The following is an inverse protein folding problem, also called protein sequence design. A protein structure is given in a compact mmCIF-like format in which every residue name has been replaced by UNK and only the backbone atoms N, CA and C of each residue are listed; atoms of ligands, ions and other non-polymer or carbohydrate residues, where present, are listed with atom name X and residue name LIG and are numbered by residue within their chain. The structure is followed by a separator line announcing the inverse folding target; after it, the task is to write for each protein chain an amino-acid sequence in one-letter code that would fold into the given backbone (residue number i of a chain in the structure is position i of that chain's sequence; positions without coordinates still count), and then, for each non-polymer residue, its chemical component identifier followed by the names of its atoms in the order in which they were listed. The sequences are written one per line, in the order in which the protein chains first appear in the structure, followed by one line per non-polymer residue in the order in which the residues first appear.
data_IF_634222048974
#
_entry.id   IF_634222048974
#
_cell.length_a   1.000
_cell.length_b   1.000
_cell.length_c   1.000
_cell.angle_alpha   90.00
_cell.angle_beta   90.00
_cell.angle_gamma   90.00
#
_symmetry.space_group_name_H-M   'P 1'
#
loop_
_entity.id
_entity.type
_entity.pdbx_description
1 polymer ?
#
# COMPACT_ATOMS: atom_id res chain seq x y z
N UNK A 1 -11.30 3.06 16.31
CA UNK A 1 -10.94 1.84 15.13
C UNK A 1 -11.35 2.24 13.87
N UNK A 2 -10.55 2.78 12.87
CA UNK A 2 -11.34 3.26 11.80
C UNK A 2 -11.85 2.18 11.08
N UNK A 3 -13.02 2.07 10.21
CA UNK A 3 -13.52 1.02 9.67
C UNK A 3 -12.58 0.42 8.20
N UNK A 4 -12.06 1.39 7.72
CA UNK A 4 -10.88 0.73 6.90
C UNK A 4 -9.99 -0.83 7.22
N UNK A 5 -9.67 -0.08 8.60
CA UNK A 5 -8.71 -1.33 9.57
C UNK A 5 -9.59 -2.57 9.84
N UNK A 6 -10.88 -2.08 10.51
CA UNK A 6 -11.64 -3.14 11.17
C UNK A 6 -12.35 -3.81 10.01
N UNK A 7 -12.60 -3.37 8.94
CA UNK A 7 -13.50 -4.44 7.77
C UNK A 7 -12.31 -4.58 6.72
N UNK A 8 -10.79 -4.43 6.70
CA UNK A 8 -10.19 -5.53 5.79
C UNK A 8 -10.19 -6.48 6.17
N UNK A 9 -10.26 -7.46 4.99
CA UNK A 9 -10.49 -8.61 4.35
C UNK A 9 -8.88 -9.34 4.92
N UNK A 10 -9.13 -10.42 5.54
CA UNK A 10 -7.79 -10.98 6.32
C UNK A 10 -7.68 -12.41 5.39
N UNK A 11 -8.12 -12.41 4.87
CA UNK A 11 -8.30 -13.94 3.96
C UNK A 11 -9.03 -13.52 2.28
N UNK A 12 -8.40 -14.58 1.43
CA UNK A 12 -8.79 -14.61 0.32
C UNK A 12 -9.87 -14.35 -0.28
N UNK A 13 -10.76 -15.55 0.63
CA UNK A 13 -12.08 -15.80 0.27
C UNK A 13 -12.92 -14.54 0.97
N UNK A 14 -12.50 -13.79 1.70
CA UNK A 14 -13.15 -12.70 2.09
C UNK A 14 -13.30 -11.35 1.33
N UNK A 15 -12.10 -11.49 0.01
CA UNK A 15 -12.03 -10.26 -0.91
C UNK A 15 -13.19 -10.21 -1.69
N UNK A 16 -13.72 -9.01 -1.57
CA UNK A 16 -15.45 -8.96 -2.66
C UNK A 16 -14.85 -8.32 -3.60
N UNK A 17 -13.89 -7.55 -4.19
CA UNK A 17 -13.75 -7.03 -5.03
C UNK A 17 -13.03 -7.41 -6.65
N UNK A 18 -12.11 -8.07 -5.90
CA UNK A 18 -11.39 -8.89 -6.73
C UNK A 18 -11.08 -10.20 -6.82
N UNK A 19 -12.59 -10.80 -6.78
CA UNK A 19 -12.80 -12.52 -6.68
C UNK A 19 -11.58 -13.36 -7.37
N UNK A 20 -11.93 -12.99 -8.80
CA UNK A 20 -10.92 -13.98 -9.69
C UNK A 20 -9.17 -13.81 -9.25
N UNK A 21 -8.70 -12.61 -9.02
CA UNK A 21 -7.54 -12.59 -8.73
C UNK A 21 -7.48 -13.43 -7.43
N UNK A 22 -7.96 -13.21 -5.99
CA UNK A 22 -8.18 -14.12 -5.29
C UNK A 22 -7.36 -15.25 -5.30
N UNK A 23 -9.13 -15.81 -6.22
CA UNK A 23 -9.16 -17.47 -6.44
C UNK A 23 -7.62 -17.98 -7.59
N UNK A 24 -7.08 -17.08 -8.28
CA UNK A 24 -6.15 -17.55 -8.73
C UNK A 24 -4.68 -17.56 -7.97
N UNK A 25 -4.61 -16.34 -6.96
CA UNK A 25 -3.85 -16.85 -6.28
C UNK A 25 -3.98 -17.28 -4.52
N UNK A 26 -4.99 -17.90 -4.61
CA UNK A 26 -5.10 -19.32 -3.80
C UNK A 26 -4.61 -20.69 -4.72
N UNK A 27 -5.34 -20.83 -5.91
CA UNK A 27 -4.83 -21.90 -6.64
C UNK A 27 -2.96 -21.87 -6.89
N UNK A 28 -1.96 -20.81 -6.61
CA UNK A 28 -1.02 -20.61 -6.94
C UNK A 28 -0.20 -20.66 -5.68
N UNK A 29 -0.91 -20.40 -4.17
CA UNK A 29 -0.43 -21.16 -3.24
C UNK A 29 0.00 -22.44 -3.36
N UNK A 30 -1.42 -23.49 -3.31
CA UNK A 30 -1.93 -24.90 -3.38
C UNK A 30 -0.57 -25.30 -4.34
N UNK A 31 -0.32 -24.89 -5.47
CA UNK A 31 0.80 -25.64 -6.50
C UNK A 31 2.28 -25.66 -5.65
N UNK A 32 2.21 -25.21 -4.59
CA UNK A 32 3.47 -25.45 -3.81
C UNK A 32 4.16 -24.30 -4.50
N UNK A 33 4.69 -23.76 -6.08
CA UNK A 33 5.16 -23.06 -6.43
C UNK A 33 4.72 -21.25 -6.73
N UNK A 34 5.53 -20.71 -5.65
CA UNK A 34 4.89 -19.40 -5.38
C UNK A 34 6.34 -18.33 -6.07
N UNK A 35 6.40 -17.72 -7.16
CA UNK A 35 7.26 -17.18 -8.21
C UNK A 35 7.44 -15.57 -7.36
N UNK A 36 8.25 -15.06 -7.61
CA UNK A 36 8.58 -13.57 -7.44
C UNK A 36 6.97 -12.57 -7.94
N UNK A 37 6.13 -11.96 -6.88
CA UNK A 37 4.94 -11.33 -7.54
C UNK A 37 5.30 -10.00 -7.36
N UNK A 38 4.87 -9.28 -8.90
CA UNK A 38 4.84 -8.00 -9.15
C UNK A 38 3.09 -7.57 -8.85
N UNK A 39 2.58 -6.87 -7.79
CA UNK A 39 1.41 -5.82 -7.85
C UNK A 39 1.23 -4.75 -8.43
N UNK A 40 0.84 -4.44 -9.02
CA UNK A 40 0.38 -3.03 -9.82
C UNK A 40 -0.33 -2.84 -9.64
N UNK A 41 -1.35 -1.08 -9.89
CA UNK A 41 -2.40 -0.86 -9.91
C UNK A 41 -2.88 0.31 -9.23
N UNK A 42 -3.86 0.97 -9.49
CA UNK A 42 -4.01 2.77 -8.97
C UNK A 42 -3.84 2.34 -6.92
N UNK A 43 -3.56 3.97 -6.69
CA UNK A 43 -3.68 3.42 -4.97
C UNK A 43 -5.41 2.91 -4.32
N UNK A 44 -5.07 2.48 -3.21
CA UNK A 44 -6.52 2.67 -2.72
C UNK A 44 -7.48 1.36 -3.34
N UNK A 45 -6.71 0.70 -4.46
CA UNK A 45 -7.63 -0.59 -4.92
C UNK A 45 -7.53 -1.94 -4.23
N UNK A 46 -6.67 -1.72 -2.91
CA UNK A 46 -6.66 -3.14 -2.45
C UNK A 46 -5.22 -3.86 -2.25
N UNK A 47 -4.29 -3.17 -3.32
CA UNK A 47 -2.88 -4.38 -3.50
C UNK A 47 -2.54 -4.83 -2.34
N UNK A 48 -2.34 -4.20 -1.24
CA UNK A 48 -1.82 -4.44 0.53
C UNK A 48 -2.65 -4.94 1.40
N UNK A 49 -3.82 -5.02 1.27
CA UNK A 49 -4.98 -6.05 1.59
C UNK A 49 -4.03 -7.39 0.67
N UNK A 50 -4.63 -7.43 -0.55
CA UNK A 50 -3.79 -8.63 -1.25
C UNK A 50 -2.75 -9.54 -0.96
N UNK A 51 -2.06 -8.65 -0.45
CA UNK A 51 -0.45 -9.08 -0.26
C UNK A 51 -0.86 -10.17 0.90
N UNK A 52 -0.95 -8.83 1.78
CA UNK A 52 -1.36 -9.54 3.49
C UNK A 52 -2.25 -10.76 3.53
N UNK A 53 -3.68 -11.03 2.62
CA UNK A 53 -4.25 -12.04 2.85
C UNK A 53 -3.33 -13.01 2.51
N UNK A 54 -2.92 -13.22 1.16
CA UNK A 54 -1.79 -13.67 0.46
C UNK A 54 -1.01 -14.27 1.31
N UNK A 55 -0.14 -13.53 2.55
CA UNK A 55 0.84 -13.94 3.31
C UNK A 55 0.05 -15.01 4.49
N UNK A 56 -1.25 -14.16 4.83
CA UNK A 56 -1.99 -15.04 5.94
C UNK A 56 -2.22 -16.83 5.24
N UNK A 57 -2.19 -16.85 3.84
CA UNK A 57 -2.44 -18.49 2.96
C UNK A 57 -1.49 -19.29 3.40
N UNK A 58 -0.04 -18.49 2.84
CA UNK A 58 1.06 -19.20 3.08
C UNK A 58 1.79 -19.39 4.10
N UNK A 59 2.04 -18.66 5.22
CA UNK A 59 2.14 -18.79 6.43
C UNK A 59 1.53 -19.43 7.23
N UNK A 60 0.28 -18.86 7.35
CA UNK A 60 -1.16 -19.56 8.40
C UNK A 60 -0.92 -17.81 9.17
N UNK A 61 -1.56 -18.08 10.31
CA UNK A 61 -2.35 -16.69 11.08
C UNK A 61 -1.22 -15.77 11.75
N UNK A 62 0.27 -16.99 11.70
CA UNK A 62 1.31 -15.88 12.34
C UNK A 62 1.88 -15.22 11.59
N UNK A 63 1.07 -14.92 10.17
CA UNK A 63 2.07 -13.82 9.09
C UNK A 63 0.88 -12.39 9.61
N UNK A 64 -0.12 -12.44 10.68
CA UNK A 64 -0.84 -11.22 11.06
C UNK A 64 0.19 -10.75 12.08
N UNK A 65 0.87 -11.27 12.77
CA UNK A 65 2.19 -10.75 13.79
C UNK A 65 3.36 -10.27 13.58
N UNK A 66 2.68 -9.53 13.25
CA UNK A 66 4.01 -8.07 12.89
C UNK A 66 4.35 -7.24 14.07
N UNK A 67 5.71 -6.88 13.81
CA UNK A 67 6.55 -6.11 14.97
C UNK A 67 7.04 -5.02 13.60
N UNK A 68 7.19 -3.70 14.94
CA UNK A 68 7.63 -2.71 14.19
C UNK A 68 9.21 -2.65 14.71
N UNK A 69 9.64 -2.93 13.89
CA UNK A 69 11.45 -2.74 13.98
C UNK A 69 12.29 -1.63 13.87
N UNK A 70 12.97 -0.69 14.45
CA UNK A 70 13.52 0.18 13.92
C UNK A 70 15.22 -0.15 13.85
N UNK A 71 15.19 -0.11 12.83
CA UNK A 71 17.07 -1.15 12.32
C UNK A 71 17.58 0.19 12.41
N UNK A 72 18.93 0.63 12.73
CA UNK A 72 19.96 1.35 12.19
C UNK A 72 21.07 0.53 11.39
N UNK A 73 21.30 0.74 10.45
CA UNK A 73 22.13 0.58 9.49
C UNK A 73 22.84 0.89 9.29
N UNK A 74 24.31 0.84 9.56
CA UNK A 74 25.62 1.51 9.06
C UNK A 74 26.35 0.81 8.08
N UNK A 75 26.15 1.48 7.13
CA UNK A 75 26.32 0.84 5.59
C UNK A 75 28.05 1.45 5.21
N UNK A 76 28.92 0.65 4.76
CA UNK A 76 30.14 1.42 4.63
C UNK A 76 30.01 1.08 2.73
N UNK A 77 30.41 2.79 2.36
CA UNK A 77 30.16 2.91 0.99
C UNK A 77 31.33 3.58 0.83
N UNK A 78 32.52 3.05 1.55
CA UNK A 78 33.95 2.91 0.82
C UNK A 78 34.75 4.01 1.46
N UNK A 79 33.60 5.49 0.74
CA UNK A 79 34.31 6.81 1.33
C UNK A 79 33.50 7.52 2.54
N UNK A 80 31.81 6.98 2.88
CA UNK A 80 31.53 7.50 3.87
C UNK A 80 30.92 5.73 4.31
N UNK A 81 30.73 6.48 5.93
CA UNK A 81 29.45 5.45 6.73
C UNK A 81 28.28 6.14 6.58
N UNK A 82 27.19 5.14 6.00
CA UNK A 82 25.94 5.59 6.25
C UNK A 82 25.69 5.30 6.92
N UNK A 83 24.92 5.99 8.07
CA UNK A 83 24.02 5.46 9.33
C UNK A 83 22.69 5.59 8.61
N UNK A 84 21.76 4.70 8.82
CA UNK A 84 20.26 4.63 8.30
C UNK A 84 19.74 4.11 9.32
N UNK A 85 18.97 4.41 9.85
CA UNK A 85 17.52 4.24 10.89
C UNK A 85 16.61 4.42 9.71
N UNK A 86 15.80 2.59 9.72
CA UNK A 86 14.52 2.63 9.05
C UNK A 86 13.88 1.45 9.37
N UNK A 87 12.81 1.90 10.02
CA UNK A 87 11.20 1.40 10.65
C UNK A 87 11.00 0.14 9.41
N UNK A 88 11.39 -0.76 9.94
CA UNK A 88 10.87 -2.08 9.16
C UNK A 88 9.84 -2.92 10.02
N UNK A 89 8.56 -3.38 9.10
CA UNK A 89 7.45 -4.44 9.89
C UNK A 89 8.36 -5.75 9.55
N UNK A 90 8.68 -6.59 10.63
CA UNK A 90 9.07 -7.44 10.55
C UNK A 90 8.70 -8.94 11.37
N UNK A 91 7.73 -9.57 10.53
CA UNK A 91 7.50 -11.34 11.02
C UNK A 91 8.55 -12.47 10.88
N UNK A 92 8.12 -13.42 11.72
CA UNK A 92 8.73 -14.52 11.78
C UNK A 92 9.34 -14.84 10.21
N UNK A 93 8.18 -14.88 9.37
CA UNK A 93 8.08 -15.02 7.98
C UNK A 93 8.33 -14.34 6.68
N UNK A 94 8.12 -13.02 6.93
CA UNK A 94 8.06 -11.80 6.30
C UNK A 94 8.46 -10.36 6.70
N UNK A 95 9.08 -9.75 5.72
CA UNK A 95 9.69 -8.64 6.51
C UNK A 95 8.54 -7.68 5.29
N UNK A 96 8.11 -6.63 5.50
CA UNK A 96 7.66 -5.57 4.94
C UNK A 96 8.69 -4.07 4.64
N UNK A 97 9.10 -3.91 3.72
CA UNK A 97 9.93 -2.29 3.86
C UNK A 97 9.57 -1.40 2.84
N UNK A 98 9.52 -0.17 2.96
CA UNK A 98 9.26 1.12 2.25
C UNK A 98 10.73 1.80 2.14
N UNK A 99 11.25 1.49 0.95
CA UNK A 99 12.50 1.61 0.39
C UNK A 99 12.67 3.19 0.18
N UNK A 100 11.09 4.08 0.24
CA UNK A 100 10.62 5.45 0.05
C UNK A 100 11.71 6.27 1.08
N UNK A 101 11.49 5.69 1.78
CA UNK A 101 12.06 6.04 3.50
C UNK A 101 13.54 7.01 3.50
N UNK A 102 14.33 6.30 2.47
CA UNK A 102 15.81 6.27 3.07
C UNK A 102 16.55 6.97 1.63
N UNK A 103 15.70 7.99 0.86
CA UNK A 103 16.13 8.31 -0.15
C UNK A 103 17.18 8.08 -1.60
N UNK A 104 18.32 8.61 -1.42
CA UNK A 104 19.15 8.35 -2.63
C UNK A 104 19.65 6.76 -2.18
N UNK A 105 20.04 6.15 -0.90
CA UNK A 105 21.42 5.45 -0.20
C UNK A 105 20.34 4.01 -0.73
N UNK A 106 18.93 4.27 -1.46
CA UNK A 106 18.14 2.96 -1.04
C UNK A 106 18.68 1.37 -1.84
N UNK A 107 19.90 1.92 -2.51
CA UNK A 107 20.26 0.58 -3.36
C UNK A 107 21.41 -0.10 -2.35
N UNK A 108 21.52 0.37 -1.11
CA UNK A 108 22.57 -0.49 -0.07
C UNK A 108 21.52 -1.24 0.75
N UNK A 109 20.40 -1.07 1.00
CA UNK A 109 19.77 -0.95 2.28
C UNK A 109 19.06 -2.60 1.30
N UNK A 110 18.51 -2.39 0.40
CA UNK A 110 17.69 -3.71 -0.17
C UNK A 110 18.77 -4.77 -0.54
N UNK A 111 20.17 -4.40 -1.01
CA UNK A 111 21.08 -5.87 -0.81
C UNK A 111 21.17 -6.14 0.33
N UNK A 112 21.41 -5.56 1.21
CA UNK A 112 21.81 -5.92 2.83
C UNK A 112 20.44 -6.57 3.28
N UNK A 113 19.70 -6.11 3.22
CA UNK A 113 18.66 -6.84 3.71
C UNK A 113 17.82 -8.16 3.23
N UNK A 114 18.24 -8.53 1.80
CA UNK A 114 18.01 -9.72 1.22
C UNK A 114 19.44 -10.35 1.47
N UNK A 115 20.55 -9.62 2.08
CA UNK A 115 21.57 -11.05 2.34
C UNK A 115 21.23 -11.24 4.01
N UNK A 116 20.91 -10.47 4.62
CA UNK A 116 20.92 -10.89 5.93
C UNK A 116 19.68 -11.83 6.34
N UNK A 117 18.28 -11.39 5.46
CA UNK A 117 17.00 -12.57 4.82
C UNK A 117 17.32 -13.91 4.79
N UNK A 118 18.44 -13.69 3.55
CA UNK A 118 18.69 -15.11 3.35
C UNK A 118 19.72 -16.26 4.13
N UNK A 119 20.02 -15.43 5.30
CA UNK A 119 21.06 -15.52 5.79
C UNK A 119 20.45 -16.00 7.03
N UNK A 120 19.55 -15.49 7.92
CA UNK A 120 18.37 -15.87 8.41
C UNK A 120 17.24 -16.52 8.26
N UNK A 121 17.90 -18.07 7.11
CA UNK A 121 16.48 -18.68 6.96
C UNK A 121 15.79 -19.42 8.44
N UNK A 122 14.52 -19.18 8.24
CA UNK A 122 13.76 -19.97 9.03
C UNK A 122 13.91 -21.56 9.37
N UNK A 123 14.38 -22.40 9.70
CA UNK A 123 14.61 -23.95 9.70
C UNK A 123 12.74 -24.56 10.46
N UNK A 124 12.13 -24.77 9.48
CA UNK A 124 10.76 -25.22 10.11
C UNK A 124 11.04 -26.58 10.82
N UNK A 125 9.92 -27.09 11.61
CA UNK A 125 9.97 -28.05 12.67
C UNK A 125 10.12 -29.79 12.03
N UNK A 126 9.75 -29.72 10.42
CA UNK A 126 9.62 -30.55 9.87
C UNK A 126 11.17 -30.64 9.04
N UNK A 127 12.04 -29.76 9.40
CA UNK A 127 13.41 -29.85 8.46
C UNK A 127 13.74 -29.36 7.50
N UNK A 128 12.05 -29.34 6.45
CA UNK A 128 12.70 -28.90 5.15
C UNK A 128 12.75 -27.06 5.31
N UNK A 129 13.40 -26.60 4.06
CA UNK A 129 14.04 -25.81 4.33
C UNK A 129 13.07 -24.69 3.42
N UNK A 130 12.31 -23.66 4.74
CA UNK A 130 11.59 -23.09 4.16
C UNK A 130 11.55 -21.95 3.29
N UNK A 131 10.90 -20.61 2.59
CA UNK A 131 11.51 -19.83 2.46
C UNK A 131 10.86 -17.95 2.98
N UNK A 132 11.38 -17.14 3.12
CA UNK A 132 11.06 -16.12 3.77
C UNK A 132 10.79 -15.43 2.26
N UNK A 133 9.77 -14.56 3.30
CA UNK A 133 8.93 -12.94 2.21
C UNK A 133 9.25 -11.66 2.44
N UNK A 134 10.10 -11.19 1.18
CA UNK A 134 9.98 -9.76 1.39
C UNK A 134 9.17 -8.76 0.52
N UNK A 135 8.09 -7.92 1.11
CA UNK A 135 7.21 -7.43 0.65
C UNK A 135 8.17 -5.66 0.61
N UNK A 136 8.08 -5.55 -0.45
CA UNK A 136 8.77 -4.19 -1.35
C UNK A 136 7.34 -3.61 -1.69
N UNK A 137 7.21 -2.51 -0.58
CA UNK A 137 6.42 -1.24 -1.37
C UNK A 137 7.09 -0.04 -1.92
N UNK A 138 5.51 0.46 -2.61
CA UNK A 138 6.45 1.63 -3.40
C UNK A 138 7.64 1.44 -4.54
N UNK A 139 8.06 -0.15 -5.22
CA UNK A 139 8.97 0.07 -6.08
C UNK A 139 9.06 1.04 -6.83
N UNK A 140 7.49 1.88 -7.39
CA UNK A 140 8.12 2.11 -8.17
C UNK A 140 9.15 3.60 -8.06
N UNK A 141 9.07 4.00 -6.85
CA UNK A 141 9.77 5.08 -6.47
C UNK A 141 11.36 4.75 -6.39
N UNK A 142 11.84 3.37 -6.44
CA UNK A 142 13.45 3.25 -6.42
C UNK A 142 14.18 3.46 -7.78
N UNK A 143 15.09 4.03 -7.26
CA UNK A 143 16.31 4.30 -8.58
C UNK A 143 16.85 3.18 -9.08
N UNK A 144 17.34 3.56 -10.48
CA UNK A 144 17.06 2.57 -11.93
C UNK A 144 18.63 1.37 -10.75
N UNK A 145 19.36 2.44 -10.25
CA UNK A 145 20.71 1.70 -9.65
C UNK A 145 19.99 0.31 -8.42
N UNK A 146 18.91 0.92 -8.03
CA UNK A 146 18.49 -0.16 -6.53
C UNK A 146 17.76 -1.40 -7.28
N UNK A 147 17.05 -0.16 -8.10
CA UNK A 147 16.07 -1.82 -9.28
C UNK A 147 17.54 -2.89 -9.88
N UNK A 148 18.41 -2.30 -10.38
CA UNK A 148 19.42 -3.26 -10.97
C UNK A 148 19.92 -4.37 -10.25
N UNK A 149 20.53 -3.25 -8.68
CA UNK A 149 20.55 -4.42 -7.71
C UNK A 149 19.80 -5.49 -7.40
N UNK A 150 18.66 -5.06 -6.78
CA UNK A 150 17.12 -5.78 -6.47
C UNK A 150 17.55 -7.00 -7.62
N UNK A 151 17.79 -6.99 -8.97
CA UNK A 151 17.31 -7.69 -9.65
C UNK A 151 18.65 -8.72 -9.75
N UNK A 152 19.74 -8.31 -9.35
CA UNK A 152 21.02 -9.39 -8.95
C UNK A 152 20.46 -10.13 -8.05
N UNK A 153 20.12 -9.49 -6.39
CA UNK A 153 20.35 -10.45 -5.61
C UNK A 153 18.86 -10.96 -5.45
N UNK A 154 17.83 -10.65 -5.96
CA UNK A 154 16.72 -11.66 -6.74
C UNK A 154 16.77 -13.00 -7.03
N UNK A 155 18.04 -12.81 -8.26
CA UNK A 155 18.49 -14.29 -8.71
C UNK A 155 19.28 -14.78 -8.18
N UNK A 156 20.40 -14.39 -7.12
CA UNK A 156 21.33 -15.16 -6.65
C UNK A 156 20.53 -15.86 -5.17
N UNK A 157 19.37 -15.53 -4.46
CA UNK A 157 18.73 -15.80 -3.47
C UNK A 157 16.89 -16.35 -3.73
N UNK A 158 16.51 -16.42 -4.80
CA UNK A 158 15.47 -16.94 -4.95
C UNK A 158 15.24 -18.29 -4.56
N UNK A 159 16.12 -19.20 -4.02
CA UNK A 159 16.00 -20.30 -3.26
C UNK A 159 15.26 -19.83 -1.78
N UNK A 160 15.79 -18.78 -1.11
CA UNK A 160 15.67 -18.74 0.38
C UNK A 160 14.75 -17.80 0.38
N UNK A 161 14.36 -16.78 -0.85
CA UNK A 161 13.59 -15.37 -0.13
C UNK A 161 12.81 -15.24 -1.30
N UNK A 162 12.00 -15.50 -1.58
CA UNK A 162 10.78 -14.98 -2.30
C UNK A 162 10.22 -13.43 -1.92
N UNK A 163 10.30 -12.63 -2.99
CA UNK A 163 9.70 -11.64 -3.77
C UNK A 163 8.66 -10.82 -3.88
N UNK A 164 7.52 -9.97 -3.14
CA UNK A 164 6.82 -9.49 -3.56
C UNK A 164 6.55 -8.00 -3.73
N UNK A 165 6.73 -7.48 -4.75
CA UNK A 165 6.82 -6.46 -5.35
C UNK A 165 5.34 -5.48 -5.54
N UNK A 166 5.57 -4.30 -4.62
CA UNK A 166 3.92 -3.66 -4.97
C UNK A 166 4.52 -1.97 -5.39
N UNK A 167 3.92 -1.88 -6.80
CA UNK A 167 3.89 -0.40 -7.16
C UNK A 167 2.54 0.05 -7.65
N UNK A 168 3.10 1.77 -7.98
CA UNK A 168 1.37 2.24 -8.22
C UNK A 168 1.38 2.19 -9.99
N UNK A 169 2.64 2.54 -10.76
CA UNK A 169 2.48 2.14 -11.98
C UNK A 169 3.67 1.04 -12.31
N UNK A 170 3.41 0.16 -13.46
CA UNK A 170 4.36 -0.54 -13.53
C UNK A 170 5.22 -0.21 -14.61
N UNK A 171 5.36 0.81 -15.23
CA UNK A 171 6.10 1.71 -16.60
C UNK A 171 7.21 2.46 -15.46
N UNK A 172 7.32 2.36 -14.11
CA UNK A 172 8.22 2.83 -13.81
C UNK A 172 9.56 1.30 -13.13
N UNK A 173 9.06 0.49 -13.43
CA UNK A 173 9.25 -0.31 -13.19
C UNK A 173 10.34 -1.35 -14.15
N UNK A 174 11.84 -1.60 -13.83
CA UNK A 174 12.59 -2.27 -15.49
C UNK A 174 12.03 -3.27 -15.84
N UNK A 175 12.36 -3.58 -17.07
CA UNK A 175 11.52 -4.72 -17.66
C UNK A 175 12.39 -6.26 -17.20
N UNK A 176 13.70 -5.58 -16.86
CA UNK A 176 14.31 -7.06 -15.78
C UNK A 176 13.93 -7.27 -14.90
N UNK A 177 12.84 -6.47 -14.14
CA UNK A 177 12.45 -7.06 -13.12
C UNK A 177 11.23 -8.06 -13.29
N UNK A 178 10.43 -6.77 -14.41
CA UNK A 178 9.27 -7.56 -14.74
C UNK A 178 8.87 -8.89 -15.09
N UNK A 179 10.33 -9.50 -16.10
CA UNK A 179 10.60 -10.65 -16.99
C UNK A 179 10.36 -11.87 -15.48
N UNK A 180 10.75 -11.45 -14.29
CA UNK A 180 11.00 -12.03 -12.96
C UNK A 180 10.22 -12.48 -12.45
N UNK A 181 9.02 -11.41 -12.48
CA UNK A 181 7.67 -11.27 -11.86
C UNK A 181 6.64 -11.89 -12.46
N UNK A 182 5.91 -12.63 -11.55
CA UNK A 182 4.48 -13.18 -12.15
C UNK A 182 4.00 -11.55 -11.77
N UNK A 183 3.29 -10.87 -12.90
CA UNK A 183 2.67 -9.32 -12.97
C UNK A 183 1.01 -9.94 -12.71
N UNK A 184 0.81 -9.33 -11.50
CA UNK A 184 -0.98 -9.15 -11.20
C UNK A 184 -1.00 -7.68 -11.40
N UNK A 185 -1.85 -7.49 -12.24
CA UNK A 185 -2.70 -5.88 -12.53
C UNK A 185 -3.59 -6.13 -11.53
N UNK A 186 -4.04 -5.13 -10.52
CA UNK A 186 -5.47 -4.99 -9.42
C UNK A 186 -5.66 -3.59 -10.26
N UNK A 187 -6.80 -3.48 -11.04
CA UNK A 187 -7.55 -2.39 -11.21
C UNK A 187 -8.29 -1.66 -10.44
N UNK A 188 -8.49 -0.07 -10.62
CA UNK A 188 -9.65 0.30 -9.27
C UNK A 188 -10.84 -0.47 -9.50
N UNK A 189 -11.75 -0.66 -8.28
CA UNK A 189 -12.73 -0.87 -7.84
C UNK A 189 -13.84 -0.18 -9.33
N UNK A 190 -14.91 -0.90 -9.72
CA UNK A 190 -15.90 -0.18 -9.96
C UNK A 190 -16.70 0.22 -8.92
N UNK A 191 -17.77 1.51 -9.71
CA UNK A 191 -18.75 2.41 -8.66
C UNK A 191 -19.20 1.09 -8.19
N UNK A 192 -20.04 -0.02 -8.93
CA UNK A 192 -20.90 -0.85 -8.32
C UNK A 192 -20.10 -2.27 -6.97
N UNK A 193 -18.77 -2.52 -7.42
CA UNK A 193 -18.19 -3.30 -6.45
C UNK A 193 -17.73 -1.80 -4.76
N UNK A 194 -17.46 -0.85 -5.42
CA UNK A 194 -17.54 0.17 -4.07
C UNK A 194 -19.04 -0.42 -3.14
N UNK A 195 -20.19 0.07 -4.25
CA UNK A 195 -21.00 0.62 -3.54
C UNK A 195 -21.38 -1.24 -2.83
N UNK A 196 -21.23 -2.60 -3.25
CA UNK A 196 -21.50 -3.69 -2.71
C UNK A 196 -20.58 -3.39 -1.17
N UNK A 197 -19.23 -2.97 -1.28
CA UNK A 197 -18.56 -2.67 -0.15
C UNK A 197 -19.27 -2.45 1.38
N UNK A 198 -19.58 -0.86 0.34
CA UNK A 198 -20.01 -0.13 1.59
C UNK A 198 -21.24 -0.66 2.37
N UNK A 199 -21.99 -1.63 1.25
CA UNK A 199 -23.53 -2.24 1.56
C UNK A 199 -23.05 -3.24 2.81
N UNK A 200 -21.90 -3.58 2.60
CA UNK A 200 -21.16 -5.27 3.31
C UNK A 200 -21.24 -4.01 4.49
N UNK A 201 -20.48 -3.46 4.69
CA UNK A 201 -20.37 -2.44 6.12
C UNK A 201 -21.37 -1.44 6.41
N UNK A 202 -22.06 -1.11 5.97
CA UNK A 202 -23.45 -1.04 6.60
C UNK A 202 -24.19 -2.01 7.57
N UNK A 203 -24.19 -3.09 6.38
CA UNK A 203 -25.38 -4.08 7.09
C UNK A 203 -24.42 -4.40 8.53
N UNK A 204 -22.84 -5.05 8.62
CA UNK A 204 -22.04 -5.12 9.23
C UNK A 204 -22.47 -4.16 10.71
N UNK A 205 -22.67 -2.91 10.68
CA UNK A 205 -22.33 -1.58 11.36
C UNK A 205 -24.18 -1.42 11.70
N UNK A 206 -25.01 -2.18 11.17
CA UNK A 206 -26.46 -2.14 11.34
C UNK A 206 -27.01 -0.66 10.97
N UNK A 207 -25.96 -0.26 10.20
CA UNK A 207 -26.99 1.07 9.27
C UNK A 207 -27.97 0.92 8.00
N UNK A 208 -28.94 1.48 8.16
CA UNK A 208 -29.77 1.90 6.86
C UNK A 208 -28.72 2.85 5.84
N UNK A 209 -28.20 2.23 4.80
CA UNK A 209 -27.64 2.97 3.63
C UNK A 209 -28.44 3.06 2.63
N UNK A 210 -28.73 4.36 2.29
CA UNK A 210 -29.91 4.54 1.14
C UNK A 210 -29.10 4.32 -0.17
N UNK A 211 -29.50 3.33 -1.06
CA UNK A 211 -28.98 3.18 -2.30
C UNK A 211 -27.75 4.42 -3.62
N UNK A 212 -28.69 5.05 -3.49
CA UNK A 212 -29.32 6.27 -3.91
C UNK A 212 -27.06 7.59 -3.12
N UNK A 213 -27.31 6.86 -2.21
CA UNK A 213 -26.29 7.55 -1.21
C UNK A 213 -24.60 6.72 -1.32
N UNK A 214 -25.08 5.75 -1.35
CA UNK A 214 -24.01 4.63 -1.51
C UNK A 214 -23.27 5.25 -3.22
N UNK A 215 -24.08 5.41 -4.13
CA UNK A 215 -23.63 5.17 -5.70
C UNK A 215 -22.70 7.19 -5.45
N UNK A 216 -23.15 8.29 -4.92
CA UNK A 216 -22.75 8.88 -4.66
C UNK A 216 -21.17 9.16 -3.94
N UNK A 217 -21.31 8.28 -2.86
CA UNK A 217 -19.98 8.26 -2.43
C UNK A 217 -19.07 7.60 -3.48
N UNK A 218 -19.39 6.60 -3.95
CA UNK A 218 -18.48 5.67 -5.05
C UNK A 218 -17.99 6.67 -5.96
N UNK A 219 -18.90 7.37 -6.29
CA UNK A 219 -18.29 8.31 -7.64
C UNK A 219 -17.65 9.59 -6.84
N UNK A 220 -17.39 9.96 -5.56
CA UNK A 220 -17.35 11.21 -5.19
C UNK A 220 -15.64 10.21 -4.25
N UNK A 221 -15.30 9.30 -4.49
CA UNK A 221 -14.35 8.63 -4.47
C UNK A 221 -13.00 8.26 -4.89
N UNK A 222 -13.58 8.63 -6.50
CA UNK A 222 -12.64 8.47 -7.93
C UNK A 222 -11.90 7.25 -7.72
N UNK A 223 -12.83 6.28 -7.81
CA UNK A 223 -12.45 4.64 -7.51
C UNK A 223 -11.75 4.04 -6.46
N UNK A 224 -11.26 4.70 -5.46
CA UNK A 224 -10.59 5.28 -4.20
C UNK A 224 -11.57 3.93 -3.62
N UNK A 225 -11.01 2.53 -2.80
CA UNK A 225 -11.84 2.43 -2.06
C UNK A 225 -11.64 2.76 -0.51
N UNK A 226 -10.29 2.83 -0.39
CA UNK A 226 -9.98 3.46 1.38
C UNK A 226 -11.02 4.89 1.17
N UNK A 227 -10.41 5.65 0.30
CA UNK A 227 -11.50 6.98 0.17
C UNK A 227 -12.90 6.73 0.58
N UNK A 228 -13.77 5.68 -0.18
CA UNK A 228 -14.74 5.56 -0.18
C UNK A 228 -15.63 5.39 1.60
N UNK A 229 -14.43 4.59 1.96
CA UNK A 229 -14.58 3.59 3.20
C UNK A 229 -14.65 4.86 4.40
N UNK A 230 -13.13 5.77 4.05
CA UNK A 230 -13.79 6.68 5.22
C UNK A 230 -14.37 7.77 4.90
N UNK A 231 -14.78 8.14 3.83
CA UNK A 231 -15.97 9.25 3.63
C UNK A 231 -17.21 8.96 4.23
N UNK A 232 -17.30 7.32 3.99
CA UNK A 232 -18.76 6.85 4.54
C UNK A 232 -18.68 7.13 6.28
N UNK A 233 -17.32 6.60 6.77
CA UNK A 233 -16.97 6.47 8.36
C UNK A 233 -17.55 8.60 8.73
N UNK A 234 -16.73 9.09 7.79
CA UNK A 234 -17.19 10.57 8.33
C UNK A 234 -18.46 10.76 7.97
N UNK A 235 -19.36 10.75 6.93
CA UNK A 235 -20.38 10.70 6.82
C UNK A 235 -21.22 10.31 8.24
N UNK A 236 -20.71 9.60 8.69
CA UNK A 236 -22.10 8.58 9.60
C UNK A 236 -21.47 9.61 10.87
N UNK A 237 -20.60 10.43 11.50
CA UNK A 237 -20.17 11.28 12.45
C UNK A 237 -20.64 12.35 12.61
N UNK A 238 -20.80 12.75 11.14
CA UNK A 238 -21.82 14.01 10.84
C UNK A 238 -22.90 14.52 11.10
N UNK A 239 -23.86 13.06 10.51
CA UNK A 239 -25.42 13.00 10.48
C UNK A 239 -25.34 11.50 10.26
N UNK A 240 -26.66 10.88 11.47
CA UNK A 240 -27.21 9.76 10.99
C UNK A 240 -28.50 10.19 11.92
N UNK A 241 -30.24 9.93 11.09
CA UNK A 241 -29.56 9.31 10.20
C UNK A 241 -29.70 9.48 8.94
N UNK A 242 -29.16 8.93 7.55
CA UNK A 242 -28.87 8.85 6.34
C UNK A 242 -29.61 9.57 5.42
N UNK A 243 -29.19 10.69 4.81
CA UNK A 243 -30.43 11.60 3.73
C UNK A 243 -29.35 10.75 2.51
N UNK A 244 -30.57 11.10 1.75
CA UNK A 244 -30.21 10.67 -0.12
C UNK A 244 -29.23 11.85 -0.46
N UNK A 245 -29.49 13.20 0.01
CA UNK A 245 -28.94 14.68 -0.36
C UNK A 245 -27.93 15.27 0.73
N UNK A 246 -27.57 14.36 1.70
CA UNK A 246 -26.52 14.56 2.86
C UNK A 246 -25.24 14.92 1.87
N UNK A 247 -24.33 16.26 2.15
CA UNK A 247 -23.53 16.78 1.60
C UNK A 247 -22.42 15.93 1.79
N UNK A 248 -21.60 14.90 1.30
CA UNK A 248 -20.21 14.02 1.89
C UNK A 248 -19.13 15.30 1.77
N UNK A 249 -18.80 15.31 2.64
CA UNK A 249 -17.47 16.23 3.18
C UNK A 249 -16.33 16.00 2.15
N UNK A 250 -15.72 16.75 1.28
CA UNK A 250 -14.25 16.63 1.26
C UNK A 250 -12.89 16.04 1.90
N UNK A 251 -12.05 16.27 1.73
CA UNK A 251 -10.96 15.54 2.92
C UNK A 251 -10.10 17.26 3.07
N UNK A 252 -9.93 17.44 4.23
CA UNK A 252 -9.17 18.71 4.37
C UNK A 252 -8.50 19.30 3.34
N UNK A 253 -7.51 18.78 2.95
CA UNK A 253 -6.51 18.99 2.31
C UNK A 253 -6.83 19.51 0.43
N UNK A 254 -8.34 18.70 0.04
CA UNK A 254 -9.06 18.68 -0.78
C UNK A 254 -9.53 20.14 -0.88
N UNK A 255 -10.37 20.53 0.37
CA UNK A 255 -11.21 21.46 0.44
C UNK A 255 -9.85 22.54 0.38
N UNK A 256 -8.84 22.83 0.92
CA UNK A 256 -7.98 23.33 1.06
C UNK A 256 -6.79 23.84 -0.52
N UNK A 257 -6.93 23.05 -1.34
CA UNK A 257 -6.52 23.24 -2.41
C UNK A 257 -7.24 23.96 -3.52
N UNK A 258 -8.69 23.45 -3.41
CA UNK A 258 -10.21 24.29 -4.05
C UNK A 258 -9.86 25.80 -3.80
N UNK A 259 -9.58 26.04 -2.46
CA UNK A 259 -9.34 27.69 -1.37
C UNK A 259 -8.53 28.07 -2.42
N UNK A 260 -7.57 27.32 -2.50
CA UNK A 260 -6.22 27.95 -3.05
C UNK A 260 -6.47 28.05 -4.65
N UNK A 261 -7.11 27.35 -5.60
CA UNK A 261 -7.03 27.32 -6.74
C UNK A 261 -8.15 28.45 -7.17
N UNK A 262 -8.94 28.71 -6.04
CA UNK A 262 -10.58 29.90 -6.26
C UNK A 262 -9.58 30.95 -5.97
N UNK A 263 -8.70 31.13 -4.93
CA UNK A 263 -8.30 32.56 -4.13
C UNK A 263 -6.99 33.13 -6.04
N UNK A 264 -6.35 31.79 -6.43
CA UNK A 264 -5.92 32.22 -7.68
C UNK A 264 -6.77 32.39 -9.05
N UNK A 265 -7.55 32.16 -8.79
CA UNK A 265 -8.57 32.79 -10.11
C UNK A 265 -8.98 33.82 -9.88
N UNK A 266 -9.38 34.31 -8.52
CA UNK A 266 -10.48 35.49 -8.39
C UNK A 266 -9.09 36.77 -8.48
N UNK A 267 -8.02 36.65 -8.02
CA UNK A 267 -6.94 37.72 -8.11
C UNK A 267 -5.66 37.65 -8.74
N UNK A 268 -5.00 38.18 -9.62
CA UNK A 268 -4.05 37.67 -10.16
C UNK A 268 -2.99 39.05 -9.62
N UNK A 269 -2.77 39.22 -8.59
CA UNK A 269 -2.00 40.44 -8.02
C UNK A 269 -0.51 39.65 -7.05
N UNK A 270 0.27 39.92 -6.84
CA UNK A 270 1.45 40.04 -6.24
C UNK A 270 1.37 39.88 -5.49
N UNK A 271 0.39 40.64 -4.59
CA UNK A 271 0.27 40.54 -2.87
C UNK A 271 -0.85 38.80 -2.44
N UNK A 272 -2.05 38.60 -3.74
CA UNK A 272 -2.27 37.55 -3.63
C UNK A 272 -1.34 36.20 -3.93
N UNK A 273 -0.33 36.38 -4.88
CA UNK A 273 0.93 35.51 -5.21
C UNK A 273 1.57 35.27 -3.65
N UNK A 274 1.64 36.06 -2.99
CA UNK A 274 2.05 35.86 -1.96
C UNK A 274 1.61 35.06 -0.96
N UNK A 275 0.19 35.49 -0.64
CA UNK A 275 -0.66 34.50 0.52
C UNK A 275 -0.78 33.15 -0.23
N UNK A 276 -0.95 32.74 -1.54
CA UNK A 276 -1.14 31.50 -2.13
C UNK A 276 0.19 30.48 -1.57
N UNK A 277 1.44 31.38 -1.80
CA UNK A 277 2.75 30.70 -1.65
C UNK A 277 2.80 30.08 0.08
N UNK A 278 2.65 30.92 0.73
CA UNK A 278 1.90 30.37 2.10
C UNK A 278 1.12 29.98 2.47
N UNK A 279 0.07 29.26 1.65
CA UNK A 279 -1.06 28.22 1.57
C UNK A 279 -0.09 27.01 1.21
N UNK A 280 0.66 27.23 -0.31
CA UNK A 280 1.10 25.90 -0.89
C UNK A 280 2.36 25.29 0.37
N UNK A 281 2.82 26.67 0.97
CA UNK A 281 3.64 25.99 2.07
C UNK A 281 3.28 25.22 3.37
N UNK A 282 1.91 25.48 4.07
CA UNK A 282 1.24 24.56 4.45
C UNK A 282 0.49 23.58 4.37
N UNK A 283 0.45 23.01 2.77
CA UNK A 283 0.04 22.10 2.07
C UNK A 283 1.24 21.20 2.64
N UNK A 284 2.98 21.62 2.11
CA UNK A 284 3.71 20.67 1.93
C UNK A 284 4.25 20.28 3.56
N UNK A 285 3.84 21.20 4.07
CA UNK A 285 4.47 20.56 5.58
C UNK A 285 3.20 19.80 5.85
N UNK A 286 1.95 19.60 5.76
CA UNK A 286 1.14 18.41 6.36
C UNK A 286 1.32 17.51 5.36
N UNK A 287 1.33 17.57 4.17
CA UNK A 287 2.30 16.38 3.60
C UNK A 287 3.47 15.81 3.83
N UNK A 288 4.32 16.37 4.22
CA UNK A 288 5.39 15.73 5.05
C UNK A 288 5.42 15.05 6.14
N UNK A 289 4.37 15.60 7.34
CA UNK A 289 3.99 14.95 8.23
C UNK A 289 3.04 13.78 8.27
N UNK A 290 1.75 13.53 7.40
CA UNK A 290 1.34 12.78 6.61
C UNK A 290 2.24 11.42 6.20
N UNK A 291 3.14 11.48 5.57
CA UNK A 291 4.37 10.16 5.45
C UNK A 291 5.09 10.00 6.47
N UNK A 292 5.12 10.26 7.46
CA UNK A 292 5.42 10.01 8.93
C UNK A 292 4.67 8.96 9.64
N UNK A 293 3.55 9.42 9.89
CA UNK A 293 1.95 8.38 10.36
C UNK A 293 1.70 7.58 10.05
#
# INVERSE_FOLDING_TARGET
MLWVDKYRPKTLAQVIVHEEIAQNLTKLVTEQDCPHLLFYGPSGSGKKTLIMALLRQIFGPSAEKVKVENRNWKIDAGSRTIDLELTTLASTNHVELSPSDVGFQDRYIVQEIIKEMAKNRPIDTKGKKGFKVLVLNEVDKLSREAQHSLRRTMEKYSASCRLILCCNSSSKVTEAIRSRCLNIRINAPSAEQIVKVLEFIGKKEGLQLPSGFAARIAEKSNRNLRRAILSFETCRVQQYPFTSNQAIPPMDWEEYISEIATDIMKEQSPKRLFQVRGKVYELLIIASLQRLS
#
